data_IF_477194886966
#
_entry.id   IF_477194886966
#
_cell.length_a   1.000
_cell.length_b   1.000
_cell.length_c   1.000
_cell.angle_alpha   90.00
_cell.angle_beta   90.00
_cell.angle_gamma   90.00
#
_symmetry.space_group_name_H-M   'P 1'
#
loop_
_entity.id
_entity.type
_entity.pdbx_description
1 polymer ?
#
# COMPACT_ATOMS: atom_id res chain seq x y z
N UNK A 1 -0.14 -22.51 -9.15
CA UNK A 1 1.41 -21.76 -9.52
C UNK A 1 0.82 -20.13 -8.77
N UNK A 2 1.31 -19.50 -7.79
CA UNK A 2 0.98 -18.70 -6.95
C UNK A 2 1.93 -17.23 -7.64
N UNK A 3 2.84 -17.55 -8.52
CA UNK A 3 3.08 -16.35 -9.41
C UNK A 3 2.20 -15.77 -10.52
N UNK A 4 1.78 -16.52 -10.93
CA UNK A 4 0.59 -16.30 -11.87
C UNK A 4 -0.79 -15.74 -10.94
N UNK A 5 -1.05 -15.83 -10.06
CA UNK A 5 -2.11 -15.10 -9.21
C UNK A 5 -1.47 -14.04 -8.86
N UNK A 6 -0.33 -13.83 -8.44
CA UNK A 6 0.60 -12.61 -7.77
C UNK A 6 0.43 -11.48 -9.16
N UNK A 7 0.87 -12.14 -9.94
CA UNK A 7 0.49 -11.22 -11.28
C UNK A 7 -0.87 -10.82 -11.72
N UNK A 8 -2.08 -11.32 -11.72
CA UNK A 8 -3.26 -11.61 -11.75
C UNK A 8 -4.00 -10.73 -10.79
N UNK A 9 -3.33 -10.17 -9.18
CA UNK A 9 -3.83 -9.83 -8.68
C UNK A 9 -3.97 -8.39 -8.59
N UNK A 10 -2.60 -7.70 -9.33
CA UNK A 10 -2.97 -6.55 -9.60
C UNK A 10 -4.16 -5.64 -10.22
N UNK A 11 -4.59 -4.46 -9.95
CA UNK A 11 -5.51 -3.78 -10.24
C UNK A 11 -7.10 -4.49 -9.68
N UNK A 12 -7.05 -5.66 -9.01
CA UNK A 12 -8.40 -6.57 -8.85
C UNK A 12 -8.90 -5.55 -7.71
N UNK A 13 -9.91 -5.15 -7.78
CA UNK A 13 -10.69 -4.31 -7.09
C UNK A 13 -12.30 -4.73 -6.67
N UNK A 14 -12.54 -4.44 -5.06
CA UNK A 14 -13.80 -5.00 -4.51
C UNK A 14 -13.86 -4.37 -3.43
N UNK A 15 -15.66 -4.68 -3.39
CA UNK A 15 -16.26 -3.31 -2.43
C UNK A 15 -15.59 -3.58 -0.33
N UNK A 16 -15.21 -2.52 -0.29
CA UNK A 16 -14.96 -2.49 1.16
C UNK A 16 -15.51 -1.80 2.32
N UNK A 17 -15.52 -2.34 3.31
CA UNK A 17 -16.35 -2.21 4.73
C UNK A 17 -16.21 -1.16 5.03
N UNK A 18 -16.08 0.02 5.08
CA UNK A 18 -15.85 1.55 4.57
C UNK A 18 -16.50 2.19 4.34
N UNK A 19 -17.33 1.68 2.78
CA UNK A 19 -17.27 2.09 1.69
C UNK A 19 -16.65 2.70 0.42
N UNK A 20 -16.92 2.18 -0.83
CA UNK A 20 -16.63 1.96 -1.89
C UNK A 20 -15.73 0.96 -2.17
N UNK A 21 -14.92 1.01 -3.16
CA UNK A 21 -13.86 -0.24 -3.69
C UNK A 21 -12.07 -0.34 -3.80
N UNK A 22 -12.10 -1.31 -2.69
CA UNK A 22 -10.36 -1.12 -2.79
C UNK A 22 -9.57 -2.07 -3.70
N UNK A 23 -8.87 -1.13 -3.93
CA UNK A 23 -7.95 -1.72 -5.39
C UNK A 23 -6.77 -2.27 -4.80
N UNK A 24 -6.18 -3.63 -5.28
CA UNK A 24 -4.78 -3.82 -5.42
C UNK A 24 -3.83 -2.74 -6.14
N UNK A 25 -2.67 -2.92 -5.49
CA UNK A 25 -1.92 -1.54 -6.10
C UNK A 25 -0.60 -2.05 -6.54
N UNK A 26 0.35 -2.07 -7.95
CA UNK A 26 1.50 -2.67 -8.11
C UNK A 26 2.62 -2.73 -6.74
N UNK A 27 2.65 -1.82 -6.25
CA UNK A 27 3.49 -2.05 -4.90
C UNK A 27 2.82 -3.17 -3.80
N UNK A 28 1.75 -3.74 -3.68
CA UNK A 28 0.86 -4.62 -3.09
C UNK A 28 0.75 -4.17 -1.84
N UNK A 29 -0.08 -3.10 -2.10
CA UNK A 29 -0.92 -2.56 -1.03
C UNK A 29 -1.88 -2.24 -1.52
N UNK A 30 -3.00 -1.89 -1.09
CA UNK A 30 -4.87 -1.80 -1.38
C UNK A 30 -4.92 -0.49 -1.06
N UNK A 31 -6.11 0.14 -2.05
CA UNK A 31 -6.52 1.56 -1.42
C UNK A 31 -7.40 1.37 -0.39
N UNK A 32 -7.05 2.55 0.42
CA UNK A 32 -7.94 2.71 1.85
C UNK A 32 -8.22 4.25 2.16
N UNK A 33 -9.41 3.83 2.86
CA UNK A 33 -9.78 5.81 3.03
C UNK A 33 -8.81 5.65 4.72
N UNK A 34 -8.87 6.91 4.63
CA UNK A 34 -8.00 7.34 6.29
C UNK A 34 -9.31 7.94 7.13
N UNK A 35 -9.65 7.58 8.54
CA UNK A 35 -10.29 7.86 9.31
C UNK A 35 -9.63 8.20 10.49
N UNK A 36 -10.09 9.56 10.76
CA UNK A 36 -9.47 10.03 12.55
C UNK A 36 -10.91 9.84 13.35
N UNK A 37 -10.37 9.17 14.17
CA UNK A 37 -11.45 8.68 15.17
C UNK A 37 -11.61 9.49 16.54
N UNK A 38 -12.61 9.45 17.19
CA UNK A 38 -12.29 10.55 18.50
C UNK A 38 -12.72 9.18 19.72
N UNK A 39 -12.48 8.82 20.61
CA UNK A 39 -12.97 7.77 21.84
C UNK A 39 -14.08 8.42 22.16
N UNK A 40 -14.91 7.88 22.86
CA UNK A 40 -16.08 8.38 23.61
C UNK A 40 -16.28 7.81 25.12
N UNK A 41 -17.14 8.32 25.69
CA UNK A 41 -17.52 8.16 27.34
C UNK A 41 -17.43 6.52 27.31
N UNK A 42 -18.42 6.08 26.24
CA UNK A 42 -18.78 4.69 26.24
C UNK A 42 -17.91 3.67 25.62
N UNK A 43 -16.76 4.08 25.66
CA UNK A 43 -15.61 3.02 24.83
C UNK A 43 -16.13 3.23 23.38
N UNK A 44 -16.90 3.49 22.54
CA UNK A 44 -16.70 3.98 21.08
C UNK A 44 -16.05 4.55 20.38
N UNK A 45 -15.54 4.60 19.07
CA UNK A 45 -15.34 5.88 18.53
C UNK A 45 -16.13 6.36 17.07
N UNK A 46 -16.23 7.69 17.25
CA UNK A 46 -16.72 8.81 16.39
C UNK A 46 -15.56 9.10 15.32
N UNK A 47 -16.05 8.54 14.04
CA UNK A 47 -15.44 9.55 13.00
C UNK A 47 -15.26 10.53 13.00
N UNK A 48 -14.38 11.92 13.25
CA UNK A 48 -14.40 12.74 13.41
C UNK A 48 -13.62 13.93 11.94
N UNK A 49 -12.95 12.86 11.00
CA UNK A 49 -12.45 13.15 9.76
C UNK A 49 -12.51 12.06 8.81
N UNK A 50 -12.60 12.06 7.28
CA UNK A 50 -11.97 11.05 6.42
C UNK A 50 -11.64 11.65 4.96
N UNK A 51 -10.71 10.85 4.50
CA UNK A 51 -10.45 11.47 3.27
C UNK A 51 -12.00 11.50 2.03
N UNK A 52 -11.21 12.56 1.55
CA UNK A 52 -12.48 12.64 0.25
C UNK A 52 -12.33 11.18 -0.44
N UNK A 53 -11.53 10.73 -0.29
CA UNK A 53 -11.67 9.06 -1.20
C UNK A 53 -10.51 8.58 -0.88
N UNK A 54 -10.45 7.30 -1.24
CA UNK A 54 -9.10 6.02 -1.00
C UNK A 54 -8.40 6.77 -1.55
N UNK A 55 -6.89 6.51 -0.59
CA UNK A 55 -5.82 6.94 -0.78
C UNK A 55 -4.70 5.61 -0.66
N UNK A 56 -4.00 6.10 -1.91
CA UNK A 56 -3.09 4.30 -2.25
C UNK A 56 -1.74 4.41 -0.94
N UNK A 57 -1.52 3.01 -0.51
CA UNK A 57 -0.39 2.96 0.04
C UNK A 57 0.73 3.41 -0.64
N UNK A 58 1.47 4.17 0.61
CA UNK A 58 2.90 4.29 0.34
C UNK A 58 3.48 3.60 1.52
N UNK A 59 4.79 2.35 0.45
CA UNK A 59 5.22 1.36 1.21
C UNK A 59 6.55 2.02 2.49
N UNK A 60 7.01 3.48 2.26
CA UNK A 60 8.28 3.68 2.74
C UNK A 60 8.21 5.26 2.79
N UNK A 61 8.56 5.56 4.03
CA UNK A 61 8.17 7.08 4.17
C UNK A 61 9.58 7.90 4.19
N UNK A 62 8.71 8.40 3.27
CA UNK A 62 9.65 10.23 2.35
C UNK A 62 10.69 10.95 4.11
N UNK A 63 10.48 10.64 5.14
CA UNK A 63 11.36 11.34 6.21
C UNK A 63 12.07 10.49 6.86
N UNK A 64 12.21 9.30 6.58
CA UNK A 64 13.34 8.27 6.91
C UNK A 64 14.58 8.57 5.78
N UNK A 65 15.91 8.44 6.54
CA UNK A 65 16.68 8.54 5.87
C UNK A 65 16.94 6.65 4.80
N UNK A 66 16.61 6.06 5.68
CA UNK A 66 16.92 4.48 5.01
C UNK A 66 15.96 4.13 4.14
N UNK A 67 14.59 4.78 4.13
CA UNK A 67 13.52 4.90 3.03
C UNK A 67 13.27 5.62 2.47
N UNK A 68 13.13 7.18 2.61
CA UNK A 68 12.89 8.07 1.61
C UNK A 68 13.19 8.13 0.12
N UNK A 69 14.24 7.07 -0.04
CA UNK A 69 14.84 6.95 -1.60
C UNK A 69 14.31 5.34 -2.17
N UNK A 70 13.35 4.70 -1.38
CA UNK A 70 12.21 3.38 -1.81
C UNK A 70 11.41 3.47 -2.57
N UNK A 71 10.92 2.37 -3.20
CA UNK A 71 9.99 2.50 -3.79
C UNK A 71 9.74 0.51 -4.02
N UNK A 72 8.02 0.83 -4.34
CA UNK A 72 7.77 -0.99 -4.69
C UNK A 72 7.07 -0.67 -5.82
N UNK A 73 7.54 -2.11 -6.40
CA UNK A 73 6.42 -1.94 -7.94
C UNK A 73 6.84 -3.41 -8.45
N UNK A 74 6.06 -4.34 -7.93
CA UNK A 74 6.08 -5.56 -8.28
C UNK A 74 5.64 -6.35 -9.94
N UNK A 75 5.73 -4.99 -10.50
CA UNK A 75 5.27 -5.63 -12.20
C UNK A 75 6.33 -5.62 -12.74
N UNK A 76 6.81 -6.57 -13.80
CA UNK A 76 7.75 -6.43 -14.79
C UNK A 76 8.16 -5.39 -15.45
N UNK A 77 9.41 -4.97 -15.57
CA UNK A 77 10.81 -5.33 -15.33
C UNK A 77 11.09 -4.98 -14.15
N UNK A 78 10.30 -4.27 -12.81
CA UNK A 78 11.14 -3.88 -11.72
C UNK A 78 10.83 -4.84 -10.82
N UNK A 79 9.88 -5.72 -10.58
CA UNK A 79 9.71 -6.89 -9.58
C UNK A 79 10.30 -6.65 -8.51
N UNK A 80 9.77 -5.48 -7.96
CA UNK A 80 10.81 -5.10 -6.31
C UNK A 80 9.85 -4.66 -5.61
N UNK A 81 10.21 -5.05 -3.95
CA UNK A 81 9.82 -4.20 -3.26
C UNK A 81 10.37 -3.42 -2.33
N UNK A 82 11.69 -2.95 -2.64
CA UNK A 82 12.00 -2.24 -2.23
C UNK A 82 13.32 -1.46 -3.12
N UNK A 83 12.72 -1.28 -4.20
CA UNK A 83 13.85 -0.52 -5.27
C UNK A 83 14.69 1.32 -4.55
N UNK A 84 15.73 1.55 -4.64
CA UNK A 84 16.57 2.35 -4.38
C UNK A 84 16.65 3.00 -5.69
N UNK A 85 15.60 4.17 -6.01
CA UNK A 85 15.86 5.30 -6.36
C UNK A 85 17.12 6.00 -7.24
N UNK A 86 17.60 6.13 -6.06
CA UNK A 86 19.18 6.74 -6.72
C UNK A 86 20.00 6.00 -6.58
N UNK A 87 20.40 4.53 -6.53
CA UNK A 87 21.55 4.01 -6.37
C UNK A 87 20.98 2.56 -8.04
N UNK A 88 19.80 2.88 -7.90
CA UNK A 88 19.14 1.83 -9.48
C UNK A 88 19.16 0.26 -9.00
N UNK A 89 18.86 -0.37 -7.19
CA UNK A 89 19.25 -1.37 -6.81
C UNK A 89 17.94 -1.93 -6.31
N UNK A 90 17.34 -3.05 -6.44
CA UNK A 90 16.68 -3.61 -5.42
C UNK A 90 17.24 -4.31 -4.34
N UNK A 91 16.91 -3.66 -3.10
CA UNK A 91 17.02 -3.91 -2.01
C UNK A 91 17.31 -5.59 -1.11
N UNK A 92 16.21 -6.48 -1.82
CA UNK A 92 15.36 -7.36 -0.78
C UNK A 92 15.23 -8.65 -1.96
N UNK A 93 16.52 -8.70 -2.54
CA UNK A 93 16.99 -10.38 -3.33
C UNK A 93 16.62 -11.42 -2.13
N UNK A 94 15.70 -11.81 -1.23
CA UNK A 94 15.60 -12.98 -0.76
C UNK A 94 15.66 -14.47 -2.02
N UNK A 95 16.73 -14.90 -1.63
CA UNK A 95 17.31 -16.29 -1.97
C UNK A 95 15.81 -16.96 -2.06
N UNK A 96 14.95 -17.14 -2.30
CA UNK A 96 14.08 -18.59 -2.82
C UNK A 96 14.63 -19.59 -3.36
#
# INVERSE_FOLDING_TARGET
DPDKVIDAMVGVSVPNLTGGYSAMMPNHHITKPVLIGEIQANGQFQTVSKTPGLVMGDEWSDYLPDSKDLISDWRAPLGCGNFNVKTGKCGGKGTN
#
